data_IF_255995602842
#
_entry.id   IF_255995602842
#
_cell.length_a   1.000
_cell.length_b   1.000
_cell.length_c   1.000
_cell.angle_alpha   90.00
_cell.angle_beta   90.00
_cell.angle_gamma   90.00
#
_symmetry.space_group_name_H-M   'P 1'
#
loop_
_entity.id
_entity.type
_entity.pdbx_description
1 polymer ?
#
# COMPACT_ATOMS: atom_id res chain seq x y z
N UNK A 1 23.08 3.32 15.91
CA UNK A 1 22.63 2.18 15.03
C UNK A 1 23.16 2.89 13.62
N UNK A 2 23.38 2.35 12.89
CA UNK A 2 24.33 1.35 11.88
C UNK A 2 23.09 1.86 10.37
N UNK A 3 22.51 2.92 10.18
CA UNK A 3 21.88 3.38 9.04
C UNK A 3 22.88 2.85 7.92
N UNK A 4 22.83 1.78 7.51
CA UNK A 4 23.97 1.76 6.06
C UNK A 4 22.80 2.12 4.84
N UNK A 5 22.98 3.32 4.26
CA UNK A 5 22.20 3.86 3.05
C UNK A 5 22.51 2.17 1.82
N UNK A 6 21.16 1.20 2.29
CA UNK A 6 21.22 0.58 1.11
C UNK A 6 21.07 1.42 -0.06
N UNK A 7 21.43 1.36 -0.99
CA UNK A 7 21.86 1.85 -2.59
C UNK A 7 19.80 1.64 -2.76
N UNK A 8 18.99 2.49 -3.34
CA UNK A 8 17.83 2.67 -3.33
C UNK A 8 17.49 1.90 -4.34
N UNK A 9 17.18 0.52 -5.01
CA UNK A 9 16.78 0.05 -6.05
C UNK A 9 15.60 0.54 -6.33
N UNK A 10 15.44 0.53 -7.69
CA UNK A 10 14.15 1.03 -8.18
C UNK A 10 13.06 0.42 -6.97
N UNK A 11 13.06 -0.64 -7.70
CA UNK A 11 11.69 -1.71 -6.62
C UNK A 11 11.86 -0.92 -5.31
N UNK A 12 12.94 -0.89 -4.45
CA UNK A 12 12.58 -0.47 -3.16
C UNK A 12 11.87 0.87 -2.67
N UNK A 13 12.42 1.72 -4.16
CA UNK A 13 11.84 3.37 -4.02
C UNK A 13 10.60 2.92 -4.27
N UNK A 14 10.36 2.11 -5.11
CA UNK A 14 8.66 1.69 -5.58
C UNK A 14 7.93 1.77 -4.23
N UNK A 15 8.29 0.41 -3.22
CA UNK A 15 7.62 -0.03 -2.29
C UNK A 15 7.92 1.24 -0.94
N UNK A 16 8.32 1.74 -1.36
CA UNK A 16 8.52 3.38 0.10
C UNK A 16 7.54 3.39 -0.12
N UNK A 17 7.10 4.06 -1.52
CA UNK A 17 6.06 5.04 -2.16
C UNK A 17 4.90 4.33 -2.09
N UNK A 18 4.95 2.60 -2.23
CA UNK A 18 3.63 2.26 -1.95
C UNK A 18 3.24 2.17 -0.09
N UNK A 19 4.03 2.12 1.27
CA UNK A 19 4.04 2.07 1.91
C UNK A 19 3.28 3.40 2.61
N UNK A 20 4.00 4.43 1.77
CA UNK A 20 3.77 5.91 2.06
C UNK A 20 2.16 5.89 1.66
N UNK A 21 2.20 6.36 0.66
CA UNK A 21 0.16 5.71 -0.15
C UNK A 21 -0.37 5.09 1.01
N UNK A 22 -0.26 3.92 0.91
CA UNK A 22 -0.81 3.19 2.23
C UNK A 22 -1.21 3.69 3.52
N UNK A 23 -0.46 4.25 3.96
CA UNK A 23 -0.52 4.82 5.00
C UNK A 23 -1.04 6.07 4.90
N UNK A 24 -1.15 6.60 3.98
CA UNK A 24 -2.51 8.10 4.05
C UNK A 24 -3.53 7.73 3.82
N UNK A 25 -3.47 6.46 2.87
CA UNK A 25 -5.09 6.25 2.88
C UNK A 25 -5.30 4.69 4.05
N UNK A 26 -5.47 4.68 5.33
CA UNK A 26 -5.47 3.78 5.91
C UNK A 26 -7.12 3.09 5.92
N UNK A 27 -7.64 3.26 4.69
CA UNK A 27 -8.88 2.43 4.17
C UNK A 27 -8.41 1.53 3.47
N UNK A 28 -7.12 1.89 2.80
CA UNK A 28 -6.42 1.02 1.85
C UNK A 28 -6.70 1.87 0.27
N UNK A 29 -6.06 1.14 -0.93
CA UNK A 29 -6.06 1.80 -2.26
C UNK A 29 -6.31 0.80 -3.14
N UNK A 30 -7.10 1.15 -3.91
CA UNK A 30 -7.28 0.08 -5.08
C UNK A 30 -6.50 -0.39 -6.16
N UNK A 31 -5.84 -1.18 -6.75
CA UNK A 31 -5.12 -1.20 -7.55
C UNK A 31 -4.79 -0.31 -8.51
N UNK A 32 -5.33 0.05 -9.17
CA UNK A 32 -5.59 0.86 -10.56
C UNK A 32 -5.46 2.21 -10.06
N UNK A 33 -5.77 2.89 -8.44
CA UNK A 33 -5.51 3.98 -7.68
C UNK A 33 -4.30 3.81 -7.70
N UNK A 34 -3.45 2.51 -6.77
CA UNK A 34 -2.17 2.66 -6.33
C UNK A 34 -1.19 2.60 -7.35
N UNK A 35 -1.42 2.00 -8.40
CA UNK A 35 -0.56 2.37 -10.09
C UNK A 35 -0.69 3.71 -10.45
N UNK A 36 -1.76 4.57 -10.81
CA UNK A 36 -1.81 5.72 -11.06
C UNK A 36 -1.21 6.92 -9.69
N UNK A 37 -0.92 6.54 -8.60
CA UNK A 37 -0.66 7.45 -7.46
C UNK A 37 0.98 7.18 -7.67
N UNK A 38 1.77 5.57 -7.84
CA UNK A 38 2.90 5.85 -8.06
C UNK A 38 3.74 6.40 -9.25
N UNK A 39 3.22 6.08 -10.15
CA UNK A 39 3.62 6.63 -11.62
C UNK A 39 3.49 8.36 -11.69
N UNK A 40 2.68 8.89 -11.06
CA UNK A 40 2.26 10.17 -10.77
C UNK A 40 3.51 10.71 -9.99
N UNK A 41 3.72 9.89 -8.70
CA UNK A 41 4.90 10.17 -7.90
C UNK A 41 6.25 10.19 -8.49
N UNK A 42 6.18 9.33 -9.81
CA UNK A 42 7.56 9.51 -9.88
C UNK A 42 7.67 8.78 -11.89
N UNK A 43 7.55 9.64 -12.90
CA UNK A 43 7.12 9.49 -14.04
C UNK A 43 8.81 8.21 -14.20
N UNK A 44 9.43 8.40 -13.55
CA UNK A 44 11.32 7.60 -14.12
C UNK A 44 10.51 5.97 -13.73
N UNK A 45 9.50 5.70 -12.97
CA UNK A 45 9.06 4.34 -13.15
C UNK A 45 8.87 3.70 -14.35
N UNK A 46 9.17 2.60 -14.86
CA UNK A 46 8.70 1.48 -15.61
C UNK A 46 7.68 1.11 -15.45
N UNK A 47 6.25 1.20 -15.95
CA UNK A 47 5.41 0.63 -15.68
C UNK A 47 4.95 -0.99 -15.03
N UNK A 48 5.88 -1.54 -16.08
CA UNK A 48 6.07 -3.09 -16.01
C UNK A 48 6.61 -3.33 -14.77
N UNK A 49 7.74 -2.69 -14.25
CA UNK A 49 8.49 -2.70 -13.04
C UNK A 49 7.33 -2.33 -11.65
N UNK A 50 6.83 -1.22 -11.86
CA UNK A 50 5.22 -0.62 -11.02
C UNK A 50 4.32 -1.65 -10.64
N UNK A 51 4.00 -2.41 -11.47
CA UNK A 51 2.46 -3.81 -12.24
C UNK A 51 3.42 -4.70 -10.78
N UNK A 52 4.48 -4.94 -11.23
CA UNK A 52 5.16 -6.38 -10.94
C UNK A 52 5.67 -6.26 -9.08
N UNK A 53 5.75 -5.35 -9.54
CA UNK A 53 5.35 -4.99 -7.66
C UNK A 53 4.84 -4.61 -6.65
N UNK A 54 3.55 -4.09 -7.37
CA UNK A 54 2.30 -4.23 -6.80
C UNK A 54 1.81 -5.66 -6.91
N UNK A 55 2.10 -6.42 -7.85
CA UNK A 55 1.47 -7.87 -7.68
C UNK A 55 2.07 -8.65 -6.83
N UNK A 56 3.61 -8.53 -6.59
CA UNK A 56 4.36 -9.51 -5.48
C UNK A 56 4.23 -8.25 -4.35
N UNK A 57 3.61 -7.96 -3.85
CA UNK A 57 3.37 -6.54 -2.73
C UNK A 57 2.81 -7.62 -2.03
N UNK A 58 1.55 -8.70 -1.73
CA UNK A 58 1.41 -9.45 -0.53
C UNK A 58 2.03 -10.42 -0.27
N UNK A 59 2.92 -11.21 -1.66
CA UNK A 59 4.00 -12.14 -1.09
C UNK A 59 5.20 -11.70 -0.43
N UNK A 60 5.51 -10.47 -0.99
CA UNK A 60 7.11 -9.90 -0.63
C UNK A 60 6.76 -9.48 1.03
N UNK A 61 5.26 -8.80 1.39
CA UNK A 61 4.79 -8.14 2.70
C UNK A 61 4.00 -9.16 3.06
N UNK A 62 3.61 -10.28 3.33
CA UNK A 62 2.81 -10.68 4.27
C UNK A 62 2.63 -10.30 5.49
N UNK A 63 3.47 -9.62 6.00
CA UNK A 63 3.09 -9.61 7.77
C UNK A 63 2.81 -7.71 7.68
N UNK A 64 2.73 -7.39 6.51
CA UNK A 64 2.24 -5.46 6.23
C UNK A 64 1.33 -5.47 4.98
N UNK A 65 1.00 -5.82 4.38
CA UNK A 65 0.22 -5.35 3.55
C UNK A 65 -0.95 -6.89 3.21
N UNK A 66 -2.52 -6.88 3.54
CA UNK A 66 -3.39 -7.78 3.05
C UNK A 66 -4.27 -6.84 2.35
N UNK A 67 -5.03 -8.15 1.29
CA UNK A 67 -6.17 -7.40 0.49
C UNK A 67 -7.83 -7.72 1.26
N UNK A 68 -8.66 -6.66 1.55
CA UNK A 68 -9.60 -6.95 2.63
C UNK A 68 -10.83 -7.17 1.37
N UNK A 69 -10.48 -6.97 0.23
CA UNK A 69 -11.46 -7.47 -1.38
C UNK A 69 -10.11 -7.48 -2.54
N UNK A 70 -10.83 -8.12 -3.28
CA UNK A 70 -10.31 -8.25 -4.96
C UNK A 70 -9.65 -6.85 -5.58
N UNK A 71 -8.31 -6.28 -5.71
CA UNK A 71 -8.32 -5.57 -6.01
C UNK A 71 -7.48 -4.27 -4.68
N UNK A 72 -8.01 -4.32 -3.69
CA UNK A 72 -7.88 -3.29 -2.82
C UNK A 72 -6.86 -3.95 -1.88
N UNK A 73 -5.73 -3.13 -1.15
CA UNK A 73 -4.57 -3.15 -0.72
C UNK A 73 -5.04 -2.44 0.57
N UNK A 74 -4.09 -3.15 1.81
CA UNK A 74 -4.34 -2.12 2.87
C UNK A 74 -3.60 -2.68 3.93
N UNK A 75 -2.74 -1.87 4.81
CA UNK A 75 -2.03 -2.10 5.74
C UNK A 75 -2.23 -2.53 6.95
N UNK A 76 -2.23 -3.88 7.50
CA UNK A 76 -2.21 -4.83 8.84
C UNK A 76 -2.71 -4.08 10.07
N UNK A 77 -1.98 -3.38 10.32
CA UNK A 77 -1.98 -2.45 11.70
C UNK A 77 -3.55 -1.87 11.38
N UNK A 78 -4.03 -1.45 10.17
CA UNK A 78 -5.55 -0.57 9.95
C UNK A 78 -6.62 -1.92 9.84
N UNK A 79 -6.28 -3.04 9.87
CA UNK A 79 -7.56 -3.86 10.17
C UNK A 79 -8.48 -4.16 11.15
N UNK A 80 -7.99 -3.74 12.50
CA UNK A 80 -8.53 -3.53 13.67
C UNK A 80 -9.45 -2.15 13.61
N UNK A 81 -9.03 -1.10 13.20
CA UNK A 81 -9.98 0.42 12.73
C UNK A 81 -11.28 0.23 12.43
N UNK A 82 -11.78 -0.35 11.00
CA UNK A 82 -12.52 -0.52 10.45
C UNK A 82 -14.37 -1.62 11.17
N UNK A 83 -13.98 -1.57 12.56
CA UNK A 83 -14.80 -2.31 12.93
C UNK A 83 -16.53 -1.50 14.40
N UNK A 84 -15.36 0.00 14.35
CA UNK A 84 -15.64 1.07 15.26
C UNK A 84 -16.96 1.89 14.75
N UNK A 85 -17.32 1.41 13.67
CA UNK A 85 -18.58 2.62 13.14
C UNK A 85 -19.91 1.79 12.68
N UNK A 86 -20.20 1.00 13.68
CA UNK A 86 -21.50 0.61 12.99
C UNK A 86 -22.79 0.50 14.22
N UNK A 87 -22.02 1.08 15.87
CA UNK A 87 -22.69 1.01 17.00
C UNK A 87 -23.44 2.62 16.91
N UNK A 88 -23.36 3.53 16.35
CA UNK A 88 -23.59 4.53 16.31
C UNK A 88 -25.17 5.17 15.78
N UNK A 89 -25.59 4.45 14.75
CA UNK A 89 -26.92 4.20 14.36
C UNK A 89 -27.92 3.98 14.79
N UNK A 90 -27.88 3.24 15.97
CA UNK A 90 -29.17 2.63 16.54
C UNK A 90 -29.88 2.69 17.35
N UNK A 91 -30.13 4.56 17.58
CA UNK A 91 -30.93 5.39 18.57
C UNK A 91 -31.39 6.43 17.80
N UNK A 92 -32.53 6.05 16.83
CA UNK A 92 -33.24 7.02 17.18
C UNK A 92 -34.90 6.32 16.46
#
# INVERSE_FOLDING_TARGET
MNVVAKKSTITGRIYAIVFELLEQHPEGLRWSELLSKIEASNRSFHPKTVNGCVWKLIERFPKKVYKPSKGLFRLLKYKSKSKKNEDRRAIK
#
